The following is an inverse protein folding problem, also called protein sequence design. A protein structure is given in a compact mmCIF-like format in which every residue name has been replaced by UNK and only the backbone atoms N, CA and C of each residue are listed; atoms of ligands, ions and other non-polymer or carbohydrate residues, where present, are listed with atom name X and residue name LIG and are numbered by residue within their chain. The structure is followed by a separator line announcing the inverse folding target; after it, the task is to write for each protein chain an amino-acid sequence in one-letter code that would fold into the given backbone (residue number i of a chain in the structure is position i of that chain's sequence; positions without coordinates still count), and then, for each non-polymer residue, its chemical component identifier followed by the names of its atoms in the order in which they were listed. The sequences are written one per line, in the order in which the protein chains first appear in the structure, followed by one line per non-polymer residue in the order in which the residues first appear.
data_IF_120118869748
#
_entry.id   IF_120118869748
#
_cell.length_a   1.000
_cell.length_b   1.000
_cell.length_c   1.000
_cell.angle_alpha   90.00
_cell.angle_beta   90.00
_cell.angle_gamma   90.00
#
_symmetry.space_group_name_H-M   'P 1'
#
loop_
_entity.id
_entity.type
_entity.pdbx_description
1 polymer ?
#
# COMPACT_ATOMS: atom_id res chain seq x y z
N UNK A 1 4.25 -7.36 -25.74
CA UNK A 1 5.32 -6.76 -25.29
C UNK A 1 5.79 -7.37 -24.31
N UNK A 2 7.19 -8.03 -24.26
CA UNK A 2 7.54 -8.67 -23.08
C UNK A 2 8.61 -8.55 -21.98
N UNK A 3 8.90 -8.55 -21.33
CA UNK A 3 9.79 -8.62 -20.36
C UNK A 3 10.57 -9.52 -19.79
N UNK A 4 11.72 -9.26 -19.31
CA UNK A 4 12.83 -10.68 -18.57
C UNK A 4 12.35 -10.54 -16.97
N UNK A 5 11.77 -11.81 -16.60
CA UNK A 5 12.02 -12.37 -15.30
C UNK A 5 12.88 -11.77 -14.15
N UNK A 6 14.30 -11.33 -14.91
CA UNK A 6 15.22 -10.67 -13.82
C UNK A 6 14.51 -9.30 -13.84
N UNK A 7 14.62 -8.21 -14.85
CA UNK A 7 14.10 -6.72 -14.70
C UNK A 7 12.88 -6.91 -14.24
N UNK A 8 11.86 -7.77 -14.11
CA UNK A 8 11.06 -8.00 -13.48
C UNK A 8 10.56 -8.03 -12.22
N UNK A 9 11.76 -9.09 -11.67
CA UNK A 9 11.73 -9.32 -10.29
C UNK A 9 12.42 -7.59 -9.68
N UNK A 10 13.37 -6.98 -10.11
CA UNK A 10 13.42 -5.68 -9.56
C UNK A 10 12.19 -4.56 -9.42
N UNK A 11 11.57 -5.09 -10.29
CA UNK A 11 10.54 -4.14 -10.50
C UNK A 11 9.49 -4.46 -8.88
N UNK A 12 9.42 -5.66 -8.71
CA UNK A 12 8.83 -6.03 -7.88
C UNK A 12 9.29 -5.87 -6.52
N UNK A 13 10.54 -5.71 -6.55
CA UNK A 13 11.64 -5.13 -5.17
C UNK A 13 10.96 -3.61 -5.08
N UNK A 14 11.18 -2.66 -6.16
CA UNK A 14 10.82 -1.59 -6.09
C UNK A 14 9.79 -0.94 -5.45
N UNK A 15 8.50 -1.65 -6.32
CA UNK A 15 7.28 -1.86 -5.54
C UNK A 15 6.82 -2.10 -4.14
N UNK A 16 7.78 -3.16 -3.69
CA UNK A 16 7.80 -3.57 -2.06
C UNK A 16 8.21 -2.35 -1.24
N UNK A 17 9.36 -1.68 -1.76
CA UNK A 17 10.35 -0.44 -0.66
C UNK A 17 8.32 0.29 -0.86
N UNK A 18 8.38 1.06 -1.98
CA UNK A 18 7.73 2.03 -1.74
C UNK A 18 6.53 1.84 -1.69
N UNK A 19 5.92 0.42 -1.41
CA UNK A 19 4.67 0.77 -0.57
C UNK A 19 5.12 0.34 1.01
N UNK A 20 6.26 -0.70 1.22
CA UNK A 20 6.53 -0.29 2.94
C UNK A 20 6.91 0.83 3.29
N UNK A 21 7.16 1.97 2.39
CA UNK A 21 7.62 3.25 2.64
C UNK A 21 6.04 3.94 3.12
N UNK A 22 5.22 3.47 2.56
CA UNK A 22 3.57 4.38 2.86
C UNK A 22 3.55 3.47 3.75
N UNK A 23 3.07 2.31 4.49
CA UNK A 23 2.90 1.65 5.29
C UNK A 23 3.35 2.41 6.46
N UNK A 24 4.58 2.59 6.60
CA UNK A 24 5.50 3.53 7.38
C UNK A 24 4.78 4.89 7.81
N UNK A 25 4.63 5.62 6.61
CA UNK A 25 3.79 7.03 6.85
C UNK A 25 2.57 6.84 7.05
N UNK A 26 1.90 5.94 6.36
CA UNK A 26 0.67 5.88 7.16
C UNK A 26 0.33 5.49 8.71
N UNK A 27 1.43 4.73 9.22
CA UNK A 27 1.35 4.12 10.55
C UNK A 27 1.90 5.20 11.59
N UNK A 28 2.81 5.86 11.50
CA UNK A 28 3.55 6.98 12.17
C UNK A 28 2.15 7.99 12.11
N UNK A 29 1.73 8.07 10.92
CA UNK A 29 0.55 9.69 10.86
C UNK A 29 -0.75 8.94 11.70
N UNK A 30 -0.99 7.74 11.39
CA UNK A 30 -2.25 7.34 12.29
C UNK A 30 -1.93 7.48 14.06
N UNK A 31 -0.76 6.99 14.39
CA UNK A 31 -0.02 6.12 16.01
C UNK A 31 0.14 8.01 16.26
N UNK A 32 0.64 9.31 16.02
CA UNK A 32 0.81 10.25 16.31
C UNK A 32 -0.72 11.11 16.39
N UNK A 33 -1.45 10.88 15.17
CA UNK A 33 -2.88 11.39 15.74
C UNK A 33 -3.71 10.91 16.72
N UNK A 34 -3.29 9.64 17.78
CA UNK A 34 -4.31 9.01 18.33
C UNK A 34 -3.99 10.01 19.38
N UNK A 35 -5.51 10.07 20.30
CA UNK A 35 -6.09 10.60 21.46
C UNK A 35 -4.89 10.56 22.73
N UNK A 36 -3.90 9.47 22.63
CA UNK A 36 -3.40 9.74 23.70
C UNK A 36 -1.90 10.17 23.88
N UNK A 37 -1.43 10.97 22.09
CA UNK A 37 -0.30 11.48 22.02
C UNK A 37 -0.05 13.00 21.84
N UNK A 38 0.80 13.33 22.71
CA UNK A 38 1.00 14.81 23.00
C UNK A 38 0.95 15.60 21.37
N UNK A 39 1.13 14.84 20.22
CA UNK A 39 1.33 15.26 19.54
C UNK A 39 -0.19 15.66 18.47
N UNK A 40 -1.18 15.00 18.70
CA UNK A 40 -2.32 14.81 18.37
C UNK A 40 -3.31 16.42 18.21
N UNK A 41 -3.19 17.43 18.86
CA UNK A 41 -3.40 18.83 18.72
C UNK A 41 -2.78 19.21 17.50
N UNK A 42 -1.47 19.14 17.27
CA UNK A 42 -0.90 19.78 16.28
C UNK A 42 -1.27 19.19 14.80
N UNK A 43 -1.07 17.56 14.59
CA UNK A 43 -1.78 17.12 13.44
C UNK A 43 -3.53 17.14 13.13
N UNK A 44 -3.98 16.94 14.26
CA UNK A 44 -5.39 16.51 14.08
C UNK A 44 -5.93 18.49 13.70
N UNK A 45 -5.49 19.09 15.49
CA UNK A 45 -5.92 20.46 15.68
C UNK A 45 -8.03 20.40 15.39
N UNK A 46 -8.27 21.66 14.56
CA UNK A 46 -9.63 21.87 14.52
C UNK A 46 -10.15 20.94 13.42
N UNK A 47 -9.44 19.88 13.01
CA UNK A 47 -10.12 19.00 11.83
C UNK A 47 -11.64 18.24 11.73
N UNK A 48 -12.94 18.49 11.09
CA UNK A 48 -14.31 18.14 11.35
C UNK A 48 -14.63 16.88 11.71
N UNK A 49 -14.19 16.03 11.48
CA UNK A 49 -13.88 14.35 10.93
C UNK A 49 -12.36 13.81 11.48
N UNK A 50 -12.08 14.09 12.33
CA UNK A 50 -10.84 13.26 13.14
C UNK A 50 -10.65 11.49 12.97
N UNK A 51 -11.76 11.03 13.84
CA UNK A 51 -12.10 9.65 13.58
C UNK A 51 -12.31 9.00 11.97
N UNK A 52 -12.50 9.65 11.29
CA UNK A 52 -13.07 8.90 9.86
C UNK A 52 -12.08 9.14 8.94
N UNK A 53 -10.65 10.44 9.06
CA UNK A 53 -9.82 10.76 8.88
C UNK A 53 -8.51 9.53 9.39
N UNK A 54 -9.03 9.40 10.19
CA UNK A 54 -7.55 8.34 11.42
C UNK A 54 -7.97 6.94 10.64
N UNK A 55 -9.30 6.47 10.56
CA UNK A 55 -9.44 5.21 10.20
C UNK A 55 -8.92 4.86 8.53
N UNK A 56 -9.34 5.97 8.10
CA UNK A 56 -9.07 5.82 6.16
C UNK A 56 -7.64 5.78 6.33
N UNK A 57 -6.80 6.72 6.97
CA UNK A 57 -5.69 5.92 6.76
C UNK A 57 -4.56 5.27 7.55
N UNK A 58 -5.39 4.02 8.71
CA UNK A 58 -5.00 3.32 9.12
C UNK A 58 -5.14 2.10 8.18
N UNK A 59 -6.41 2.41 7.45
CA UNK A 59 -6.64 1.11 6.36
C UNK A 59 -5.82 1.33 4.64
N UNK A 60 -5.59 2.40 4.43
CA UNK A 60 -4.27 3.06 3.72
C UNK A 60 -3.00 2.10 4.10
N UNK A 61 -2.71 2.35 5.44
CA UNK A 61 -1.20 1.74 6.20
C UNK A 61 -1.71 0.09 5.79
N UNK A 62 -2.81 -0.39 5.95
CA UNK A 62 -2.70 -2.08 5.97
C UNK A 62 -2.67 -2.63 4.69
N UNK A 63 -3.27 -1.72 3.62
CA UNK A 63 -3.07 -1.82 1.79
C UNK A 63 -1.70 -1.81 1.77
N UNK A 64 -1.29 -0.65 1.99
CA UNK A 64 0.00 -0.45 1.54
C UNK A 64 0.82 -1.75 2.46
N UNK A 65 0.55 -2.28 3.48
CA UNK A 65 1.58 -3.69 3.85
C UNK A 65 1.15 -4.58 2.65
N UNK A 66 -0.01 -4.95 3.12
CA UNK A 66 -0.28 -5.74 1.95
C UNK A 66 0.39 -5.92 0.80
N UNK A 67 0.19 -4.97 -0.10
CA UNK A 67 1.15 -4.54 -1.20
C UNK A 67 2.49 -4.55 -1.09
N UNK A 68 3.26 -4.41 -0.15
CA UNK A 68 4.45 -4.56 0.37
C UNK A 68 4.75 -6.11 0.44
N UNK A 69 4.04 -7.18 0.88
CA UNK A 69 4.46 -8.62 1.66
C UNK A 69 4.35 -9.10 0.22
N UNK A 70 3.44 -8.72 -0.50
CA UNK A 70 3.06 -9.96 -2.22
C UNK A 70 3.96 -9.32 -3.24
N UNK A 71 4.30 -8.23 -3.23
CA UNK A 71 5.51 -7.71 -3.67
C UNK A 71 6.85 -8.33 -3.76
N UNK A 72 6.98 -8.34 -2.16
CA UNK A 72 7.97 -9.20 -1.79
C UNK A 72 8.13 -10.39 -2.56
N UNK A 73 6.79 -11.39 -2.18
CA UNK A 73 7.03 -12.63 -2.16
C UNK A 73 6.73 -13.10 -3.43
N UNK A 74 6.59 -12.08 -5.23
CA UNK A 74 6.94 -12.47 -5.74
C UNK A 74 7.99 -12.18 -6.69
N UNK A 75 8.76 -11.00 -5.86
CA UNK A 75 10.06 -10.78 -6.43
C UNK A 75 11.00 -11.95 -5.78
N UNK A 76 11.11 -12.74 -4.24
CA UNK A 76 11.39 -14.05 -3.62
C UNK A 76 11.33 -14.65 -4.89
N UNK A 77 9.88 -15.19 -5.24
CA UNK A 77 9.47 -16.14 -6.30
C UNK A 77 9.97 -16.03 -7.41
N UNK A 78 10.09 -14.41 -8.35
CA UNK A 78 10.69 -14.99 -9.31
C UNK A 78 12.16 -14.77 -9.96
N UNK A 79 12.66 -13.89 -8.53
CA UNK A 79 14.63 -13.97 -8.07
C UNK A 79 15.36 -15.61 -7.98
N UNK A 80 14.48 -16.34 -7.48
CA UNK A 80 15.21 -17.67 -6.34
C UNK A 80 14.59 -18.81 -6.85
N UNK A 81 13.37 -18.49 -7.68
CA UNK A 81 12.28 -20.37 -8.19
C UNK A 81 12.24 -20.57 -9.47
N UNK A 82 12.58 -18.86 -10.22
CA UNK A 82 12.50 -19.17 -12.10
C UNK A 82 13.45 -19.14 -12.49
N UNK A 83 14.05 -19.69 -13.19
CA UNK A 83 14.88 -19.39 -14.43
C UNK A 83 14.79 -18.35 -15.26
N UNK A 84 15.53 -17.63 -15.90
CA UNK A 84 15.67 -16.63 -16.73
C UNK A 84 14.45 -16.62 -17.70
N UNK A 85 13.36 -16.50 -17.70
CA UNK A 85 12.31 -16.42 -19.09
C UNK A 85 11.79 -15.26 -19.19
N UNK A 86 10.91 -14.75 -20.25
CA UNK A 86 9.97 -13.87 -21.03
C UNK A 86 8.94 -13.71 -20.53
N UNK A 87 8.13 -12.77 -19.81
CA UNK A 87 7.08 -12.53 -19.14
C UNK A 87 6.51 -11.54 -19.96
N UNK A 88 5.07 -11.78 -20.29
CA UNK A 88 4.48 -10.80 -20.80
C UNK A 88 4.23 -9.91 -20.10
N UNK A 89 4.22 -8.59 -20.44
CA UNK A 89 3.43 -7.24 -19.66
C UNK A 89 2.61 -7.04 -19.16
N UNK A 90 1.05 -7.59 -19.75
CA UNK A 90 -0.11 -7.86 -19.29
C UNK A 90 -0.37 -8.11 -17.82
N UNK A 91 0.63 -9.08 -17.36
CA UNK A 91 1.20 -9.37 -16.24
C UNK A 91 1.17 -8.36 -15.49
N UNK A 92 1.83 -7.47 -15.56
CA UNK A 92 2.26 -6.14 -14.79
C UNK A 92 1.11 -5.00 -14.60
N UNK A 93 0.75 -5.27 -16.24
CA UNK A 93 -0.31 -3.92 -16.18
C UNK A 93 -1.68 -4.59 -15.80
N UNK A 94 -2.17 -5.41 -15.42
CA UNK A 94 -3.44 -6.41 -14.25
C UNK A 94 -2.89 -6.16 -12.94
N UNK A 95 -1.37 -6.50 -12.26
CA UNK A 95 -1.16 -6.06 -11.23
C UNK A 95 -0.94 -4.60 -10.66
N UNK A 96 -1.00 -3.71 -11.69
CA UNK A 96 -0.72 -2.19 -11.25
C UNK A 96 -2.14 -2.11 -11.46
N UNK A 97 -3.00 -2.60 -12.06
CA UNK A 97 -4.42 -2.60 -12.11
C UNK A 97 -5.05 -2.82 -10.49
N UNK A 98 -4.71 -3.77 -10.19
CA UNK A 98 -4.94 -4.49 -8.82
C UNK A 98 -4.75 -3.33 -7.50
N UNK A 99 -3.29 -2.90 -7.64
CA UNK A 99 -3.02 -1.80 -6.89
C UNK A 99 -4.13 -0.48 -6.87
N UNK A 100 -4.33 -0.01 -7.98
CA UNK A 100 -4.81 0.92 -8.14
C UNK A 100 -6.48 0.73 -7.43
N UNK A 101 -7.02 -0.10 -7.84
CA UNK A 101 -8.56 -0.53 -7.66
C UNK A 101 -8.44 -0.77 -5.86
N UNK A 102 -7.18 -1.60 -5.60
CA UNK A 102 -7.16 -1.38 -3.71
C UNK A 102 -7.08 -0.14 -3.06
N UNK A 103 -6.27 0.71 -3.71
CA UNK A 103 -6.39 2.15 -3.14
C UNK A 103 -7.43 2.64 -2.95
N UNK A 104 -7.85 2.91 -4.54
CA UNK A 104 -9.34 3.44 -4.38
C UNK A 104 -10.45 2.94 -3.38
N UNK A 105 -10.84 1.61 -2.88
CA UNK A 105 -11.22 0.71 -2.21
C UNK A 105 -11.09 1.44 -1.05
N UNK A 106 -9.83 1.14 -0.75
CA UNK A 106 -9.08 1.65 0.51
C UNK A 106 -9.40 3.11 0.96
N UNK A 107 -9.57 3.89 0.37
CA UNK A 107 -9.79 5.86 0.38
C UNK A 107 -10.89 5.88 0.33
N UNK A 108 -11.58 5.68 -0.56
CA UNK A 108 -13.15 5.77 -0.40
C UNK A 108 -14.06 5.67 0.87
N UNK A 109 -14.50 7.30 1.36
CA UNK A 109 -15.23 7.48 2.44
C UNK A 109 -16.30 6.34 2.50
N UNK A 110 -16.17 5.55 3.51
CA UNK A 110 -17.27 4.28 4.00
C UNK A 110 -17.91 5.89 4.72
N UNK A 111 -19.56 5.87 4.04
CA UNK A 111 -20.82 6.41 4.92
C UNK A 111 -21.09 5.41 5.42
N UNK A 112 -20.61 5.76 7.25
CA UNK A 112 -20.98 5.05 8.19
C UNK A 112 -23.20 4.80 7.79
N UNK A 113 -23.81 4.39 7.66
CA UNK A 113 -25.04 4.51 7.74
C UNK A 113 -25.40 4.79 9.50
N UNK A 114 -25.77 5.74 9.79
CA UNK A 114 -26.37 6.07 10.80
C UNK A 114 -27.19 5.03 10.71
N UNK A 115 -27.13 3.73 11.90
CA UNK A 115 -28.68 2.95 12.10
C UNK A 115 -29.22 3.97 13.43
#
# INVERSE_FOLDING_TARGET
MNVTSISLSYFFLGISLISLSFFIYFKILTSNSSKENENNEKIVGDMKEPRTWLNRNNRMAYVSLFWAIVSLAIFIYLKFFIMPTIISILYVIGYAFLIVISVAIAGMKKQEKSI
#
